data_IF_738535750114
#
_entry.id   IF_738535750114
#
_cell.length_a   1.000
_cell.length_b   1.000
_cell.length_c   1.000
_cell.angle_alpha   90.00
_cell.angle_beta   90.00
_cell.angle_gamma   90.00
#
_symmetry.space_group_name_H-M   'P 1'
#
loop_
_entity.id
_entity.type
_entity.pdbx_description
1 polymer ?
#
# COMPACT_ATOMS: atom_id res chain seq x y z
N UNK A 1 -25.03 -16.29 -69.68
CA UNK A 1 -23.43 -16.47 -69.85
C UNK A 1 -22.93 -15.68 -68.21
N UNK A 2 -23.88 -16.33 -66.84
CA UNK A 2 -23.40 -16.03 -65.76
C UNK A 2 -21.85 -16.47 -64.87
N UNK A 3 -20.95 -16.58 -65.91
CA UNK A 3 -19.73 -17.26 -65.82
C UNK A 3 -19.30 -16.93 -64.31
N UNK A 4 -19.30 -17.54 -62.73
CA UNK A 4 -19.04 -17.45 -61.55
C UNK A 4 -17.28 -17.03 -61.31
N UNK A 5 -16.97 -16.00 -62.24
CA UNK A 5 -15.73 -15.52 -62.16
C UNK A 5 -15.92 -14.12 -61.41
N UNK A 6 -15.27 -13.76 -60.02
CA UNK A 6 -15.71 -11.98 -60.31
C UNK A 6 -14.82 -11.36 -61.35
N UNK A 7 -15.83 -10.15 -61.35
CA UNK A 7 -15.18 -9.49 -63.13
C UNK A 7 -14.98 -8.01 -62.39
N UNK A 8 -15.33 -7.90 -60.87
CA UNK A 8 -14.75 -6.42 -60.37
C UNK A 8 -13.41 -6.25 -60.07
N UNK A 9 -13.30 -4.66 -60.13
CA UNK A 9 -11.80 -4.27 -59.55
C UNK A 9 -11.40 -4.42 -58.39
N UNK A 10 -10.36 -5.54 -58.22
CA UNK A 10 -9.83 -5.55 -57.12
C UNK A 10 -8.36 -5.07 -56.57
N UNK A 11 -8.15 -5.05 -55.10
CA UNK A 11 -7.04 -4.68 -54.63
C UNK A 11 -7.02 -4.75 -53.52
N UNK A 12 -5.51 -6.38 -53.40
CA UNK A 12 -5.35 -7.62 -52.58
C UNK A 12 -4.24 -7.39 -52.31
N UNK A 13 -4.06 -8.06 -51.24
CA UNK A 13 -2.57 -8.33 -50.82
C UNK A 13 -2.58 -9.83 -50.40
N UNK A 14 -1.66 -10.71 -49.89
CA UNK A 14 -1.58 -12.23 -49.15
C UNK A 14 -1.97 -11.65 -47.81
N UNK A 15 -2.56 -12.54 -47.11
CA UNK A 15 -2.66 -12.65 -45.42
C UNK A 15 -2.28 -14.09 -45.02
N UNK A 16 -1.47 -14.32 -44.47
CA UNK A 16 -1.46 -15.89 -43.53
C UNK A 16 -2.02 -16.02 -41.90
N UNK A 17 -3.15 -17.12 -41.64
CA UNK A 17 -3.04 -17.44 -40.13
C UNK A 17 -4.94 -16.92 -40.36
N UNK A 18 -5.08 -16.54 -39.44
CA UNK A 18 -6.59 -15.66 -38.46
C UNK A 18 -6.19 -14.51 -38.36
N UNK A 19 -6.78 -13.61 -38.63
CA UNK A 19 -6.88 -12.43 -38.91
C UNK A 19 -8.29 -11.53 -38.31
N UNK A 20 -8.24 -10.20 -37.85
CA UNK A 20 -9.26 -9.52 -38.38
C UNK A 20 -9.18 -8.66 -39.22
N UNK A 21 -9.95 -8.17 -40.30
CA UNK A 21 -9.58 -7.32 -41.36
C UNK A 21 -10.56 -6.45 -40.94
N UNK A 22 -10.80 -4.65 -40.89
CA UNK A 22 -11.55 -3.79 -40.80
C UNK A 22 -11.21 -2.66 -42.11
N UNK A 23 -12.68 -2.80 -42.17
CA UNK A 23 -12.47 -1.07 -43.36
C UNK A 23 -13.64 -0.20 -43.52
N UNK A 24 -13.29 1.35 -43.53
CA UNK A 24 -14.29 2.07 -43.26
C UNK A 24 -14.23 2.43 -44.78
N UNK A 25 -15.70 2.78 -45.04
CA UNK A 25 -16.21 3.18 -46.23
C UNK A 25 -17.03 4.46 -46.31
N UNK A 26 -17.18 5.70 -46.63
CA UNK A 26 -17.09 6.87 -46.86
C UNK A 26 -17.77 6.87 -47.82
N UNK A 27 -18.73 6.38 -48.43
CA UNK A 27 -19.61 6.29 -50.13
C UNK A 27 -20.25 5.35 -50.70
N UNK A 28 -21.88 5.19 -51.49
CA UNK A 28 -22.45 4.27 -51.65
C UNK A 28 -22.64 3.96 -52.79
N UNK A 29 -23.03 2.75 -53.18
CA UNK A 29 -23.29 2.29 -54.47
C UNK A 29 -24.82 2.95 -54.35
N UNK A 30 -24.63 4.07 -56.09
CA UNK A 30 -25.64 4.89 -56.38
C UNK A 30 -27.12 4.02 -57.13
N UNK A 31 -26.54 3.01 -57.95
CA UNK A 31 -27.65 2.15 -59.44
C UNK A 31 -27.55 1.16 -58.74
N UNK A 32 -28.91 0.96 -59.28
CA UNK A 32 -28.84 -0.94 -58.93
C UNK A 32 -27.28 -1.69 -59.91
N UNK A 33 -26.96 -2.43 -58.56
CA UNK A 33 -26.13 -3.71 -59.41
C UNK A 33 -24.95 -3.27 -58.52
N UNK A 34 -24.39 -1.49 -58.75
CA UNK A 34 -23.30 -1.39 -58.27
C UNK A 34 -23.02 -1.86 -56.56
N UNK A 35 -22.02 -2.06 -56.20
CA UNK A 35 -21.20 -2.92 -55.08
C UNK A 35 -19.82 -2.89 -54.64
N UNK A 36 -19.75 -2.26 -53.79
CA UNK A 36 -18.32 -2.68 -52.81
C UNK A 36 -17.75 -3.17 -51.35
N UNK A 37 -16.98 -3.70 -51.48
CA UNK A 37 -16.85 -4.11 -50.00
C UNK A 37 -15.20 -5.08 -49.69
N UNK A 38 -15.54 -5.63 -48.57
CA UNK A 38 -14.22 -6.37 -48.42
C UNK A 38 -14.23 -7.99 -48.45
N UNK A 39 -13.20 -8.70 -49.05
CA UNK A 39 -13.32 -9.73 -49.89
C UNK A 39 -12.13 -11.06 -48.84
N UNK A 40 -12.59 -12.27 -48.75
CA UNK A 40 -11.23 -13.36 -48.15
C UNK A 40 -11.56 -14.02 -50.02
N UNK A 41 -10.30 -13.81 -50.71
CA UNK A 41 -10.41 -14.47 -52.23
C UNK A 41 -9.40 -15.22 -52.40
N UNK A 42 -9.60 -16.56 -52.17
CA UNK A 42 -8.93 -17.88 -52.95
C UNK A 42 -8.57 -17.74 -54.20
N UNK A 43 -9.52 -17.47 -55.30
CA UNK A 43 -9.67 -17.83 -56.49
C UNK A 43 -10.57 -16.91 -57.17
N UNK A 44 -10.82 -17.01 -58.76
CA UNK A 44 -11.50 -15.89 -59.36
C UNK A 44 -12.96 -17.01 -58.97
N UNK A 45 -13.03 -18.72 -58.38
CA UNK A 45 -14.08 -19.26 -58.64
C UNK A 45 -14.50 -19.63 -56.86
N UNK A 46 -13.60 -18.90 -56.18
CA UNK A 46 -13.68 -19.24 -54.67
C UNK A 46 -13.80 -17.92 -53.80
N UNK A 47 -14.46 -17.58 -52.91
CA UNK A 47 -13.96 -16.43 -52.36
C UNK A 47 -15.34 -15.87 -51.53
N UNK A 48 -15.13 -15.17 -50.61
CA UNK A 48 -16.46 -14.74 -49.34
C UNK A 48 -16.08 -13.53 -49.42
N UNK A 49 -17.46 -12.79 -49.44
CA UNK A 49 -17.49 -11.30 -48.81
C UNK A 49 -18.64 -10.82 -48.37
N UNK A 50 -18.04 -9.73 -47.88
CA UNK A 50 -19.11 -8.48 -47.24
C UNK A 50 -19.21 -7.34 -47.47
N UNK A 51 -20.07 -6.74 -48.18
CA UNK A 51 -20.24 -5.73 -49.23
C UNK A 51 -21.82 -4.76 -49.05
N UNK A 52 -21.94 -3.49 -49.40
CA UNK A 52 -22.50 -2.80 -49.81
C UNK A 52 -23.03 -3.07 -50.93
N UNK A 53 -24.36 -3.38 -51.67
CA UNK A 53 -25.08 -3.30 -52.88
C UNK A 53 -26.37 -2.33 -53.10
N UNK A 54 -26.32 -1.85 -53.85
CA UNK A 54 -27.23 -0.98 -54.41
C UNK A 54 -28.49 -2.20 -55.23
N UNK A 55 -29.72 -2.42 -55.13
CA UNK A 55 -31.10 -3.05 -55.10
C UNK A 55 -32.16 -2.34 -55.22
N UNK A 56 -32.39 -1.72 -56.33
CA UNK A 56 -33.74 -1.42 -56.95
C UNK A 56 -33.52 0.08 -56.50
N UNK A 57 -32.45 0.15 -56.16
CA UNK A 57 -32.68 2.04 -55.42
C UNK A 57 -32.58 2.04 -54.04
N UNK A 58 -31.93 0.58 -53.19
CA UNK A 58 -32.02 0.66 -51.93
C UNK A 58 -30.77 0.43 -51.35
N UNK A 59 -30.10 0.72 -51.09
CA UNK A 59 -28.42 0.20 -50.46
C UNK A 59 -28.43 -1.01 -49.31
N UNK A 60 -28.21 -2.21 -49.46
CA UNK A 60 -28.27 -3.24 -48.39
C UNK A 60 -26.96 -3.30 -48.46
N UNK A 61 -26.63 -4.30 -46.71
CA UNK A 61 -25.45 -5.28 -46.51
C UNK A 61 -25.78 -5.98 -46.88
N UNK A 62 -24.69 -7.00 -47.24
CA UNK A 62 -24.88 -8.49 -48.23
C UNK A 62 -23.20 -9.08 -47.89
N UNK A 63 -23.83 -10.59 -47.24
CA UNK A 63 -22.80 -11.54 -47.26
C UNK A 63 -22.91 -12.16 -48.04
N UNK A 64 -21.66 -12.67 -49.17
CA UNK A 64 -22.14 -13.28 -50.29
C UNK A 64 -20.86 -14.16 -50.60
N UNK A 65 -21.10 -15.44 -50.77
CA UNK A 65 -20.04 -16.45 -50.87
C UNK A 65 -19.84 -17.05 -52.48
N UNK A 66 -19.00 -17.69 -52.98
CA UNK A 66 -18.91 -18.13 -54.58
C UNK A 66 -17.72 -19.59 -54.19
N UNK A 67 -18.51 -20.74 -54.25
CA UNK A 67 -17.79 -21.92 -54.21
C UNK A 67 -17.73 -22.65 -55.26
N UNK A 68 -16.68 -22.97 -55.95
CA UNK A 68 -16.77 -23.57 -57.29
C UNK A 68 -17.16 -22.97 -58.54
N UNK A 69 -16.87 -21.85 -57.93
CA UNK A 69 -17.82 -20.72 -59.41
C UNK A 69 -19.31 -20.60 -59.31
N UNK A 70 -19.97 -21.42 -58.05
CA UNK A 70 -21.20 -21.00 -57.87
C UNK A 70 -21.57 -20.19 -56.69
N UNK A 71 -22.44 -18.61 -57.05
CA UNK A 71 -22.18 -17.52 -56.13
C UNK A 71 -23.37 -17.81 -55.77
N UNK A 72 -23.63 -17.70 -54.46
CA UNK A 72 -24.77 -17.27 -53.61
C UNK A 72 -24.52 -16.36 -52.59
N UNK A 73 -26.04 -15.93 -52.39
CA UNK A 73 -25.94 -14.65 -51.17
C UNK A 73 -26.55 -15.30 -49.81
N UNK A 74 -25.44 -14.97 -49.05
CA UNK A 74 -25.40 -15.86 -47.88
C UNK A 74 -26.53 -15.34 -46.50
N UNK A 75 -26.23 -13.94 -46.65
CA UNK A 75 -27.25 -13.18 -45.87
C UNK A 75 -27.46 -11.43 -46.15
N UNK A 76 -28.57 -10.60 -46.19
CA UNK A 76 -28.81 -9.70 -46.08
C UNK A 76 -29.49 -8.46 -44.70
N UNK A 77 -28.87 -7.29 -45.00
CA UNK A 77 -29.45 -6.72 -44.11
C UNK A 77 -29.70 -5.38 -44.54
N UNK A 78 -30.77 -4.89 -44.20
CA UNK A 78 -31.04 -3.55 -44.80
C UNK A 78 -30.31 -2.22 -44.15
N UNK A 79 -29.70 -1.08 -44.81
CA UNK A 79 -29.04 0.00 -44.14
C UNK A 79 -27.70 0.18 -44.51
N UNK A 80 -27.71 1.65 -44.74
CA UNK A 80 -27.39 2.43 -45.41
C UNK A 80 -26.60 3.66 -44.45
N UNK A 81 -25.72 3.29 -43.44
CA UNK A 81 -24.59 4.52 -42.88
C UNK A 81 -23.76 4.96 -43.74
N UNK A 82 -23.74 6.16 -43.25
CA UNK A 82 -22.44 6.68 -43.40
C UNK A 82 -22.07 7.64 -42.66
N UNK A 83 -20.65 7.68 -42.42
CA UNK A 83 -19.80 6.46 -42.89
C UNK A 83 -20.25 5.20 -41.92
N UNK A 84 -19.70 4.16 -42.97
CA UNK A 84 -19.73 2.43 -42.56
C UNK A 84 -18.49 1.83 -42.49
N UNK A 85 -18.66 0.56 -41.13
CA UNK A 85 -17.59 -0.48 -41.41
C UNK A 85 -17.57 -1.43 -41.73
N UNK A 86 -16.65 -2.46 -42.59
CA UNK A 86 -16.93 -3.37 -42.76
C UNK A 86 -15.74 -4.21 -41.71
N UNK A 87 -16.48 -5.79 -41.56
CA UNK A 87 -15.15 -6.50 -40.55
C UNK A 87 -15.45 -8.08 -41.21
N UNK A 88 -14.25 -8.52 -41.49
CA UNK A 88 -14.25 -9.78 -41.41
C UNK A 88 -13.03 -10.76 -40.35
N UNK A 89 -13.68 -11.46 -39.55
CA UNK A 89 -12.79 -12.17 -38.73
C UNK A 89 -12.74 -13.97 -39.26
N UNK A 90 -10.90 -14.06 -39.60
CA UNK A 90 -11.01 -15.46 -39.58
C UNK A 90 -10.67 -16.41 -38.01
N UNK A 91 -11.01 -17.17 -37.73
CA UNK A 91 -10.62 -18.10 -36.54
C UNK A 91 -10.66 -19.42 -37.15
N UNK A 92 -9.79 -19.96 -37.63
CA UNK A 92 -9.36 -21.61 -38.32
C UNK A 92 -10.13 -21.57 -39.51
N UNK A 93 -11.53 -22.31 -39.71
CA UNK A 93 -11.69 -22.55 -41.13
C UNK A 93 -13.45 -21.54 -40.50
N UNK A 94 -13.13 -20.67 -39.92
CA UNK A 94 -14.27 -20.24 -39.32
C UNK A 94 -14.30 -18.42 -40.04
N UNK A 95 -15.38 -17.93 -40.83
CA UNK A 95 -14.81 -16.55 -41.29
C UNK A 95 -16.34 -15.27 -41.03
N UNK A 96 -16.25 -15.08 -39.91
CA UNK A 96 -17.58 -13.86 -39.34
C UNK A 96 -17.43 -12.71 -40.18
N UNK A 97 -18.70 -12.48 -40.49
CA UNK A 97 -18.39 -10.91 -41.42
C UNK A 97 -19.46 -10.13 -40.47
N UNK A 98 -18.99 -8.97 -40.26
CA UNK A 98 -19.69 -8.05 -38.97
C UNK A 98 -19.98 -6.58 -39.84
N UNK A 99 -20.94 -5.89 -39.17
CA UNK A 99 -20.96 -4.60 -39.71
C UNK A 99 -21.23 -3.89 -38.78
N UNK A 100 -21.13 -2.33 -38.72
CA UNK A 100 -20.87 -1.45 -37.91
C UNK A 100 -20.86 0.14 -38.50
N UNK A 101 -21.61 0.95 -37.60
CA UNK A 101 -22.29 2.80 -37.93
C UNK A 101 -21.27 3.74 -37.20
N UNK A 102 -20.61 3.06 -36.37
CA UNK A 102 -19.52 3.83 -35.55
C UNK A 102 -17.86 3.30 -35.71
N UNK A 103 -17.92 2.21 -35.72
CA UNK A 103 -16.46 1.90 -36.02
C UNK A 103 -16.06 0.79 -34.70
N UNK A 104 -17.52 1.13 -33.69
CA UNK A 104 -17.17 0.39 -32.54
C UNK A 104 -17.56 -0.52 -31.83
N UNK A 105 -19.24 -0.41 -32.52
CA UNK A 105 -20.65 -1.24 -32.11
C UNK A 105 -20.37 -2.22 -33.47
N UNK A 106 -20.93 -3.26 -33.31
CA UNK A 106 -20.19 -4.17 -34.01
C UNK A 106 -21.53 -5.34 -34.15
N UNK A 107 -22.86 -5.39 -35.43
CA UNK A 107 -23.74 -6.42 -35.67
C UNK A 107 -22.96 -7.59 -36.66
N UNK A 108 -23.22 -8.82 -36.13
CA UNK A 108 -22.93 -9.79 -37.08
C UNK A 108 -23.70 -10.12 -38.09
N UNK A 109 -23.34 -10.40 -39.30
CA UNK A 109 -24.36 -10.23 -40.35
C UNK A 109 -24.12 -11.95 -41.37
N UNK A 110 -23.30 -12.59 -41.07
CA UNK A 110 -22.88 -13.89 -41.47
C UNK A 110 -21.93 -14.60 -40.94
N UNK A 111 -22.05 -15.71 -40.84
CA UNK A 111 -20.94 -16.61 -40.20
C UNK A 111 -21.06 -17.79 -41.15
N UNK A 112 -19.54 -18.10 -42.23
CA UNK A 112 -19.08 -18.80 -42.95
C UNK A 112 -18.04 -20.04 -42.68
N UNK A 113 -18.30 -21.00 -42.73
CA UNK A 113 -17.82 -22.28 -42.21
C UNK A 113 -17.51 -23.13 -43.65
N UNK A 114 -17.21 -22.66 -44.66
CA UNK A 114 -16.68 -23.45 -45.98
C UNK A 114 -16.56 -24.54 -45.25
N UNK A 115 -17.41 -25.96 -46.46
CA UNK A 115 -16.36 -27.25 -46.35
C UNK A 115 -15.73 -27.83 -46.82
N UNK A 116 -14.69 -27.04 -47.38
CA UNK A 116 -13.30 -27.60 -48.22
C UNK A 116 -12.57 -26.05 -47.12
N UNK A 117 -11.90 -26.48 -46.78
CA UNK A 117 -10.64 -25.64 -45.43
C UNK A 117 -9.83 -24.77 -46.82
N UNK A 118 -10.09 -23.23 -46.42
CA UNK A 118 -9.38 -22.51 -46.97
C UNK A 118 -7.88 -22.06 -46.39
N UNK A 119 -6.97 -22.55 -47.36
CA UNK A 119 -5.20 -22.66 -46.92
C UNK A 119 -5.30 -21.62 -45.84
N UNK A 120 -3.95 -21.43 -44.96
CA UNK A 120 -3.27 -20.48 -44.17
C UNK A 120 -3.26 -18.99 -44.81
N UNK A 121 -2.77 -19.34 -46.05
CA UNK A 121 -2.53 -18.44 -46.94
C UNK A 121 -3.80 -17.72 -47.76
N UNK A 122 -4.71 -16.86 -47.51
CA UNK A 122 -5.04 -16.26 -48.54
C UNK A 122 -5.09 -14.50 -49.04
N UNK A 123 -5.82 -14.18 -49.92
CA UNK A 123 -6.04 -12.44 -50.44
C UNK A 123 -7.32 -11.53 -49.69
N UNK A 124 -6.70 -10.49 -48.80
CA UNK A 124 -7.51 -9.98 -48.27
C UNK A 124 -7.70 -8.72 -49.90
N UNK A 125 -9.22 -8.69 -49.85
CA UNK A 125 -9.29 -7.96 -51.16
C UNK A 125 -10.29 -7.07 -50.72
N UNK A 126 -9.67 -5.61 -51.05
CA UNK A 126 -11.38 -4.50 -51.72
C UNK A 126 -11.57 -4.37 -52.67
N UNK A 127 -12.67 -4.47 -52.87
CA UNK A 127 -13.26 -4.67 -54.67
C UNK A 127 -14.72 -3.57 -54.73
N UNK A 128 -14.50 -3.33 -56.11
CA UNK A 128 -15.94 -1.78 -56.56
C UNK A 128 -16.23 -2.53 -57.65
N UNK A 129 -17.34 -2.93 -58.04
CA UNK A 129 -17.75 -3.28 -59.40
C UNK A 129 -19.35 -2.75 -60.06
N UNK A 130 -18.99 -2.62 -60.78
CA UNK A 130 -20.48 -1.90 -61.29
C UNK A 130 -21.72 -2.58 -61.84
N UNK A 131 -21.56 -4.04 -61.87
CA UNK A 131 -22.46 -4.98 -61.42
C UNK A 131 -23.70 -4.64 -63.37
N UNK A 132 -22.78 -4.02 -64.34
CA UNK A 132 -23.38 -4.16 -65.66
C UNK A 132 -24.74 -2.53 -65.45
N UNK A 133 -24.29 -2.05 -64.64
CA UNK A 133 -25.08 -0.88 -64.59
C UNK A 133 -25.11 0.09 -65.74
N UNK A 134 -23.63 0.44 -66.29
CA UNK A 134 -23.39 1.00 -67.54
C UNK A 134 -23.27 2.19 -66.62
N UNK A 135 -23.39 2.88 -65.88
CA UNK A 135 -22.81 4.05 -64.75
C UNK A 135 -21.83 3.60 -64.36
N UNK A 136 -21.10 5.41 -64.04
CA UNK A 136 -19.83 5.00 -63.32
C UNK A 136 -19.86 4.92 -62.15
N UNK A 137 -19.17 4.25 -61.31
CA UNK A 137 -19.02 3.77 -60.09
C UNK A 137 -18.08 4.43 -59.28
N UNK A 138 -18.14 4.87 -58.12
CA UNK A 138 -16.58 5.86 -57.36
C UNK A 138 -16.94 5.12 -55.68
N UNK A 139 -16.49 4.46 -55.12
CA UNK A 139 -16.16 4.53 -53.58
C UNK A 139 -14.80 4.81 -53.23
N UNK A 140 -15.16 5.68 -52.08
CA UNK A 140 -13.91 5.95 -51.10
C UNK A 140 -13.81 4.97 -49.87
N UNK A 141 -12.89 4.10 -50.20
CA UNK A 141 -12.59 3.41 -48.58
C UNK A 141 -11.32 4.17 -47.66
N UNK A 142 -11.41 4.50 -47.21
CA UNK A 142 -10.64 5.82 -46.28
C UNK A 142 -9.73 4.70 -45.45
N UNK A 143 -9.21 3.74 -45.12
CA UNK A 143 -8.51 2.67 -44.52
C UNK A 143 -8.83 1.36 -44.90
N UNK A 144 -8.21 0.21 -44.67
CA UNK A 144 -7.97 -1.14 -44.57
C UNK A 144 -6.98 -1.54 -43.26
N UNK A 145 -7.31 -2.28 -42.06
CA UNK A 145 -6.67 -2.39 -40.64
C UNK A 145 -6.85 -4.07 -41.26
N UNK A 146 -5.38 -4.49 -40.94
CA UNK A 146 -5.49 -6.19 -40.84
C UNK A 146 -4.69 -6.31 -39.75
N UNK A 147 -5.49 -6.74 -38.51
CA UNK A 147 -4.39 -7.55 -37.47
C UNK A 147 -4.27 -8.61 -37.29
N UNK A 148 -2.95 -9.24 -37.21
CA UNK A 148 -3.20 -11.06 -37.38
C UNK A 148 -3.12 -11.21 -36.14
N UNK A 149 -3.48 -12.54 -35.54
CA UNK A 149 -3.40 -13.18 -34.23
C UNK A 149 -2.25 -13.27 -33.70
N UNK A 150 -2.05 -13.23 -32.48
CA UNK A 150 -1.03 -14.17 -31.85
C UNK A 150 -0.76 -15.58 -31.40
N UNK A 151 -0.03 -16.28 -32.07
CA UNK A 151 -0.10 -17.62 -32.06
C UNK A 151 1.33 -18.86 -31.61
N UNK A 152 2.54 -17.36 -30.87
CA UNK A 152 4.11 -17.72 -30.39
C UNK A 152 3.60 -17.60 -29.10
N UNK A 153 3.92 -18.92 -28.80
CA UNK A 153 4.11 -19.11 -27.77
C UNK A 153 5.24 -19.54 -27.01
N UNK A 154 5.72 -19.14 -25.59
CA UNK A 154 7.28 -19.34 -24.82
C UNK A 154 6.63 -20.08 -23.67
N UNK A 155 7.50 -21.21 -23.87
CA UNK A 155 7.33 -22.02 -22.06
C UNK A 155 8.73 -21.60 -21.76
N UNK A 156 8.52 -21.67 -20.26
CA UNK A 156 10.08 -21.75 -19.53
C UNK A 156 9.84 -22.43 -18.50
N UNK A 157 10.97 -23.83 -18.66
CA UNK A 157 11.21 -24.65 -17.29
C UNK A 157 11.92 -24.40 -17.11
N UNK A 158 12.46 -25.42 -15.58
CA UNK A 158 13.53 -25.52 -14.72
C UNK A 158 13.82 -26.70 -14.37
N UNK A 159 15.29 -26.98 -14.28
CA UNK A 159 15.43 -27.79 -13.10
C UNK A 159 17.21 -27.64 -12.44
N UNK A 160 17.36 -27.92 -11.39
CA UNK A 160 18.10 -27.72 -10.38
C UNK A 160 18.82 -28.92 -9.76
N UNK A 161 20.23 -28.41 -9.67
CA UNK A 161 21.08 -29.38 -9.61
C UNK A 161 22.43 -28.98 -8.53
N UNK A 162 23.23 -29.81 -7.84
CA UNK A 162 24.87 -29.29 -7.03
C UNK A 162 26.09 -29.57 -7.53
N UNK A 163 26.04 -29.71 -8.75
CA UNK A 163 27.39 -30.13 -9.39
C UNK A 163 27.11 -29.17 -11.06
N UNK A 164 28.44 -28.99 -11.65
CA UNK A 164 29.01 -28.39 -13.03
C UNK A 164 29.53 -28.39 -13.56
N UNK A 165 29.36 -28.92 -14.63
CA UNK A 165 28.75 -29.85 -15.61
C UNK A 165 27.41 -30.77 -14.93
N UNK A 166 26.63 -30.44 -15.55
CA UNK A 166 25.06 -31.45 -15.21
C UNK A 166 25.45 -32.77 -15.04
N UNK A 167 24.99 -33.43 -14.03
CA UNK A 167 25.11 -34.92 -14.18
C UNK A 167 23.78 -35.16 -13.87
N UNK A 168 24.07 -36.62 -13.85
CA UNK A 168 22.29 -37.39 -12.81
C UNK A 168 22.01 -37.26 -12.00
N UNK A 169 22.10 -36.53 -11.33
CA UNK A 169 21.86 -36.41 -10.03
C UNK A 169 20.74 -35.18 -9.99
N UNK A 170 20.52 -34.35 -11.01
CA UNK A 170 19.59 -33.40 -11.35
C UNK A 170 18.37 -33.87 -11.28
N UNK A 171 17.42 -32.53 -10.75
CA UNK A 171 16.22 -32.96 -10.98
C UNK A 171 15.46 -33.00 -12.27
N UNK A 172 14.56 -34.24 -12.12
CA UNK A 172 13.52 -33.74 -13.45
C UNK A 172 13.18 -32.48 -14.36
N UNK A 173 13.57 -32.01 -14.95
CA UNK A 173 12.58 -30.69 -15.79
C UNK A 173 11.16 -30.10 -15.31
N UNK A 174 10.98 -29.03 -14.80
CA UNK A 174 9.61 -29.14 -14.54
C UNK A 174 8.65 -28.99 -15.64
N UNK A 175 7.70 -28.97 -15.39
CA UNK A 175 6.18 -28.35 -16.15
C UNK A 175 6.70 -26.86 -16.22
N UNK A 176 5.89 -26.55 -17.94
CA UNK A 176 6.32 -25.01 -18.04
C UNK A 176 5.56 -24.32 -17.25
N UNK A 177 5.95 -23.13 -16.94
CA UNK A 177 5.31 -22.13 -16.10
C UNK A 177 4.44 -21.91 -16.22
N UNK A 178 3.13 -21.31 -16.27
CA UNK A 178 1.82 -20.93 -16.45
C UNK A 178 2.39 -19.26 -16.87
N UNK A 179 2.83 -18.44 -15.98
CA UNK A 179 3.22 -17.35 -15.70
C UNK A 179 4.65 -17.27 -15.37
N UNK A 180 5.61 -16.72 -16.82
CA UNK A 180 7.17 -17.08 -16.44
C UNK A 180 7.39 -16.00 -15.54
N UNK A 181 6.95 -14.70 -15.15
CA UNK A 181 7.02 -14.15 -14.03
C UNK A 181 6.03 -14.31 -12.70
N UNK A 182 7.49 -14.40 -11.72
CA UNK A 182 7.10 -15.06 -10.40
C UNK A 182 6.78 -16.67 -9.87
N UNK A 183 6.84 -17.27 -11.43
CA UNK A 183 6.77 -18.72 -10.43
C UNK A 183 7.80 -19.69 -9.71
N UNK A 184 7.93 -19.80 -8.43
CA UNK A 184 9.03 -20.12 -7.33
C UNK A 184 9.29 -21.61 -8.29
N UNK A 185 10.42 -21.52 -8.42
CA UNK A 185 11.42 -23.23 -8.42
C UNK A 185 11.07 -24.17 -7.68
N UNK A 186 11.19 -25.57 -8.12
CA UNK A 186 10.53 -26.38 -7.14
C UNK A 186 11.78 -27.32 -6.15
N UNK A 187 11.96 -26.17 -5.67
CA UNK A 187 13.55 -26.97 -4.50
C UNK A 187 14.82 -26.04 -4.41
N UNK A 188 15.53 -26.12 -3.84
CA UNK A 188 16.74 -25.24 -3.14
C UNK A 188 18.16 -26.22 -3.83
N UNK A 189 18.64 -25.48 -4.68
CA UNK A 189 20.33 -26.09 -4.98
C UNK A 189 21.38 -24.91 -5.44
N UNK A 190 22.42 -25.46 -5.43
CA UNK A 190 23.53 -24.59 -6.14
C UNK A 190 23.08 -24.01 -7.37
N UNK A 191 22.77 -24.72 -8.19
CA UNK A 191 22.60 -24.08 -9.79
C UNK A 191 21.58 -24.16 -10.22
N UNK A 192 21.25 -23.74 -11.17
CA UNK A 192 19.50 -23.83 -11.99
C UNK A 192 19.98 -23.78 -13.07
N UNK A 193 19.41 -24.78 -14.27
CA UNK A 193 19.37 -24.62 -15.30
C UNK A 193 17.93 -24.18 -15.77
N UNK A 194 17.63 -23.68 -16.62
CA UNK A 194 16.42 -23.22 -17.86
C UNK A 194 15.88 -23.66 -18.86
N UNK A 195 15.14 -23.89 -19.37
CA UNK A 195 14.68 -24.83 -20.77
C UNK A 195 13.53 -23.49 -21.38
N UNK A 196 14.39 -23.10 -22.30
CA UNK A 196 12.83 -22.50 -23.33
C UNK A 196 12.14 -23.56 -24.36
N UNK A 197 10.82 -23.35 -24.37
CA UNK A 197 10.35 -23.88 -25.37
C UNK A 197 9.60 -23.12 -26.11
N UNK A 198 9.70 -23.24 -27.46
CA UNK A 198 8.96 -22.20 -28.49
C UNK A 198 8.03 -23.27 -29.57
N UNK A 199 6.87 -22.38 -29.69
CA UNK A 199 5.66 -23.11 -30.64
C UNK A 199 5.31 -21.53 -31.06
N UNK A 200 4.91 -21.99 -32.98
CA UNK A 200 4.14 -21.30 -33.89
C UNK A 200 3.14 -21.86 -34.38
N UNK A 201 2.33 -21.96 -35.08
CA UNK A 201 1.36 -22.42 -35.56
C UNK A 201 1.85 -21.63 -36.71
N UNK A 202 1.68 -20.38 -37.37
CA UNK A 202 1.95 -19.82 -38.38
C UNK A 202 3.25 -19.63 -39.10
N UNK A 203 3.96 -20.01 -39.74
CA UNK A 203 5.41 -19.66 -40.23
C UNK A 203 5.97 -18.38 -40.45
N UNK A 204 4.98 -17.18 -40.38
CA UNK A 204 5.66 -15.66 -40.71
C UNK A 204 5.15 -15.13 -39.21
N UNK A 205 5.34 -16.21 -37.59
CA UNK A 205 5.44 -15.59 -36.64
C UNK A 205 6.76 -15.53 -36.07
N UNK A 206 7.11 -14.83 -35.03
CA UNK A 206 8.59 -15.18 -34.56
C UNK A 206 8.68 -15.18 -32.88
N UNK A 207 8.99 -16.06 -31.90
CA UNK A 207 9.02 -15.92 -30.73
C UNK A 207 9.65 -14.92 -30.61
N UNK A 208 9.30 -13.71 -29.48
CA UNK A 208 10.50 -12.53 -28.96
C UNK A 208 10.76 -13.28 -27.87
N UNK A 209 11.83 -13.17 -26.76
CA UNK A 209 12.17 -13.47 -25.34
C UNK A 209 13.39 -12.10 -25.37
N UNK A 210 13.06 -11.41 -24.42
CA UNK A 210 13.91 -9.87 -23.78
C UNK A 210 14.90 -10.53 -23.06
N UNK A 211 14.37 -11.44 -22.07
CA UNK A 211 15.35 -12.07 -21.19
C UNK A 211 14.06 -13.22 -19.87
N UNK A 212 15.41 -14.09 -19.47
CA UNK A 212 15.11 -14.82 -18.50
C UNK A 212 15.74 -14.51 -17.00
N UNK A 213 14.97 -13.61 -16.17
CA UNK A 213 14.98 -13.40 -14.92
C UNK A 213 15.48 -14.43 -14.10
N UNK A 214 15.99 -14.76 -13.10
CA UNK A 214 16.50 -15.65 -11.91
C UNK A 214 16.51 -15.04 -10.81
N UNK A 215 15.73 -15.19 -9.86
CA UNK A 215 16.05 -14.43 -8.35
C UNK A 215 16.11 -15.39 -7.47
N UNK A 216 17.28 -14.90 -6.92
CA UNK A 216 17.23 -15.99 -5.27
C UNK A 216 17.62 -15.43 -3.94
N UNK A 217 17.07 -15.31 -2.79
CA UNK A 217 17.54 -14.85 -1.44
C UNK A 217 17.61 -15.87 -0.46
N UNK A 218 19.31 -15.54 -0.06
CA UNK A 218 19.73 -16.62 1.19
C UNK A 218 20.37 -15.51 2.32
N UNK A 219 19.92 -15.79 3.17
CA UNK A 219 20.16 -15.35 4.55
C UNK A 219 22.08 -14.96 4.65
N UNK A 220 22.52 -14.29 5.37
CA UNK A 220 24.26 -14.38 5.84
C UNK A 220 24.45 -15.75 6.96
N UNK A 221 25.53 -16.23 6.75
CA UNK A 221 25.33 -17.22 7.74
C UNK A 221 25.51 -16.53 9.04
N UNK A 222 26.05 -15.49 9.65
CA UNK A 222 25.70 -14.62 10.44
C UNK A 222 25.90 -13.14 10.51
N UNK A 223 24.85 -12.55 11.51
CA UNK A 223 24.47 -11.30 11.68
C UNK A 223 24.60 -10.92 12.90
N UNK A 224 24.72 -9.24 13.52
CA UNK A 224 24.73 -8.68 14.57
C UNK A 224 23.73 -7.28 14.49
N UNK A 225 23.15 -7.58 16.04
CA UNK A 225 22.26 -6.81 16.38
C UNK A 225 22.84 -5.74 17.62
N UNK A 226 22.37 -4.49 17.63
CA UNK A 226 23.47 -3.96 18.47
C UNK A 226 22.35 -2.85 19.63
N UNK A 227 22.17 -2.82 20.38
CA UNK A 227 21.05 -1.73 20.73
C UNK A 227 22.33 -0.40 20.89
N UNK A 228 21.94 0.72 21.32
CA UNK A 228 22.13 1.83 21.73
C UNK A 228 22.58 1.83 22.78
N UNK A 229 23.33 2.41 23.35
CA UNK A 229 23.28 3.03 25.42
C UNK A 229 22.08 3.47 26.14
N UNK A 230 22.24 2.26 26.80
CA UNK A 230 20.72 2.48 27.72
C UNK A 230 21.34 3.20 28.75
N UNK A 231 20.95 4.38 29.51
CA UNK A 231 21.46 5.14 30.51
C UNK A 231 20.85 6.02 31.18
N UNK A 232 19.37 5.41 32.09
CA UNK A 232 18.82 5.60 33.28
C UNK A 232 19.75 6.67 33.95
N UNK A 233 19.19 7.98 34.72
CA UNK A 233 19.66 9.44 34.98
C UNK A 233 19.97 8.91 36.53
N UNK A 234 19.10 8.05 37.36
CA UNK A 234 19.68 7.94 38.48
C UNK A 234 19.68 6.26 38.66
N UNK A 235 20.07 5.65 38.00
CA UNK A 235 20.42 4.43 38.30
C UNK A 235 21.27 3.58 39.50
N UNK A 236 20.19 2.88 40.35
CA UNK A 236 20.56 2.53 41.46
C UNK A 236 21.22 0.77 41.20
N UNK A 237 20.83 -0.06 40.20
CA UNK A 237 20.65 -1.51 40.39
C UNK A 237 20.56 -1.56 39.11
N UNK A 238 21.16 -2.64 37.89
CA UNK A 238 20.35 -3.49 37.23
C UNK A 238 19.73 -4.70 37.22
N UNK A 239 18.67 -4.78 36.51
CA UNK A 239 17.97 -6.71 37.22
C UNK A 239 17.89 -7.23 36.27
N UNK A 240 16.64 -7.71 36.02
CA UNK A 240 16.58 -8.91 34.96
C UNK A 240 16.37 -8.50 33.65
N UNK A 241 17.89 -9.42 32.84
CA UNK A 241 17.35 -9.48 31.34
C UNK A 241 16.68 -10.44 30.57
N UNK A 242 15.45 -10.09 30.18
CA UNK A 242 14.86 -11.67 29.57
C UNK A 242 14.74 -11.35 27.96
N UNK A 243 14.22 -11.65 27.15
CA UNK A 243 14.12 -11.79 25.65
C UNK A 243 13.29 -12.81 24.95
N UNK A 244 12.59 -12.43 24.46
CA UNK A 244 11.55 -13.58 23.36
C UNK A 244 12.17 -13.39 21.57
N UNK A 245 12.30 -14.47 21.33
CA UNK A 245 12.90 -15.16 20.00
C UNK A 245 12.50 -16.48 19.61
N UNK A 246 12.44 -17.19 18.47
CA UNK A 246 12.12 -18.41 17.69
C UNK A 246 13.60 -18.62 17.27
N UNK A 247 13.93 -19.82 17.78
CA UNK A 247 14.99 -20.28 16.65
C UNK A 247 14.32 -21.50 15.88
N UNK A 248 15.07 -21.72 14.67
CA UNK A 248 14.37 -22.70 13.62
C UNK A 248 15.77 -23.78 13.49
N UNK A 249 16.18 -24.11 14.34
CA UNK A 249 17.74 -24.50 14.20
C UNK A 249 19.06 -23.66 14.04
N UNK A 250 18.91 -22.62 14.32
CA UNK A 250 19.67 -21.65 14.15
C UNK A 250 20.73 -20.96 15.81
N UNK A 251 21.40 -20.36 15.87
CA UNK A 251 21.88 -20.26 17.51
C UNK A 251 21.70 -18.55 17.56
N UNK A 252 21.91 -18.03 18.78
CA UNK A 252 21.56 -16.24 19.37
C UNK A 252 22.68 -16.16 20.16
N UNK A 253 23.68 -15.77 20.45
CA UNK A 253 24.39 -15.60 21.49
C UNK A 253 24.19 -13.82 21.51
N UNK A 254 23.67 -13.67 23.13
CA UNK A 254 23.57 -12.74 23.42
C UNK A 254 25.18 -12.03 24.41
N UNK A 255 24.66 -10.96 24.17
CA UNK A 255 25.88 -9.94 24.54
C UNK A 255 25.59 -8.60 25.79
N UNK A 256 26.10 -8.28 26.92
CA UNK A 256 26.14 -6.85 26.99
C UNK A 256 27.66 -6.25 27.18
N UNK A 257 27.53 -4.63 27.41
CA UNK A 257 28.56 -3.96 27.22
C UNK A 257 28.89 -2.56 28.38
N UNK A 258 29.37 -2.50 29.09
CA UNK A 258 28.67 -1.39 30.11
C UNK A 258 30.38 0.10 30.03
N UNK A 259 30.64 -0.04 28.44
CA UNK A 259 31.64 0.67 27.97
C UNK A 259 31.56 1.39 26.64
N UNK A 260 30.19 1.77 26.34
CA UNK A 260 29.32 1.78 24.80
C UNK A 260 30.13 0.79 23.51
N UNK A 261 30.50 -0.71 23.79
CA UNK A 261 30.66 -1.80 22.75
C UNK A 261 32.50 -1.78 22.72
N UNK A 262 32.69 -0.97 23.90
CA UNK A 262 34.27 -1.16 23.64
C UNK A 262 34.91 -2.63 24.39
N UNK A 263 34.01 -3.63 25.27
CA UNK A 263 34.41 -4.55 25.08
C UNK A 263 33.10 -5.04 25.76
N UNK A 264 32.82 -6.17 25.41
CA UNK A 264 31.42 -7.67 25.20
C UNK A 264 31.79 -8.54 26.52
N UNK A 265 30.67 -8.84 27.01
CA UNK A 265 30.49 -9.93 27.90
C UNK A 265 29.51 -10.85 27.64
N UNK A 266 29.80 -12.13 27.60
CA UNK A 266 28.70 -13.24 27.21
C UNK A 266 27.31 -12.76 28.02
N UNK A 267 26.03 -13.45 27.87
CA UNK A 267 25.16 -13.52 29.01
C UNK A 267 23.77 -14.21 28.28
N UNK A 268 23.28 -15.50 29.11
CA UNK A 268 22.13 -16.75 29.02
C UNK A 268 20.87 -15.62 29.17
N UNK A 269 19.93 -15.04 28.33
CA UNK A 269 19.20 -14.62 29.28
C UNK A 269 17.58 -16.10 29.21
N UNK A 270 16.90 -15.98 29.68
CA UNK A 270 16.61 -14.94 30.94
C UNK A 270 17.86 -15.05 32.36
N UNK A 271 18.55 -13.56 32.77
CA UNK A 271 19.81 -13.86 33.40
C UNK A 271 19.38 -12.35 34.48
N UNK A 272 20.05 -12.67 36.06
CA UNK A 272 19.96 -11.26 36.71
C UNK A 272 21.35 -10.51 36.16
N UNK A 273 21.20 -9.67 36.02
CA UNK A 273 22.54 -8.40 35.98
C UNK A 273 22.39 -7.54 37.27
N UNK A 274 21.89 -8.12 38.70
CA UNK A 274 22.52 -7.19 39.71
C UNK A 274 23.52 -7.15 40.06
N UNK A 275 24.79 -8.17 39.51
CA UNK A 275 26.23 -8.14 39.97
C UNK A 275 26.80 -7.06 38.77
N UNK A 276 26.52 -6.58 37.54
CA UNK A 276 27.14 -5.73 36.82
C UNK A 276 27.08 -4.40 37.65
N UNK A 277 28.56 -4.31 37.12
CA UNK A 277 28.63 -2.58 37.67
C UNK A 277 28.04 -1.31 36.84
N UNK A 278 27.03 -0.62 38.06
CA UNK A 278 26.60 0.58 37.65
C UNK A 278 27.53 2.11 37.31
N UNK A 279 28.53 1.36 37.29
CA UNK A 279 29.68 2.67 37.30
C UNK A 279 29.49 4.04 36.47
N UNK A 280 29.25 3.13 35.18
CA UNK A 280 29.21 3.93 33.71
C UNK A 280 28.06 4.77 33.54
N UNK A 281 26.91 4.09 34.43
CA UNK A 281 25.37 4.34 34.34
C UNK A 281 24.64 4.26 33.23
N UNK A 282 25.45 3.38 32.14
CA UNK A 282 25.18 2.59 30.79
C UNK A 282 25.21 1.16 30.71
N UNK A 283 24.35 0.94 29.84
CA UNK A 283 24.80 -0.82 29.28
C UNK A 283 23.43 -0.73 27.73
N UNK A 284 24.60 -1.55 26.83
CA UNK A 284 24.62 -1.77 25.92
C UNK A 284 24.44 -3.16 25.69
N UNK A 285 23.35 -4.16 24.60
CA UNK A 285 23.30 -5.08 24.28
C UNK A 285 24.24 -5.35 23.01
N UNK A 286 24.11 -6.52 22.26
CA UNK A 286 24.33 -7.12 21.13
C UNK A 286 23.90 -8.43 21.12
N UNK A 287 23.26 -9.18 20.48
CA UNK A 287 22.53 -10.34 19.97
C UNK A 287 23.46 -10.87 18.26
N UNK A 288 24.21 -11.91 18.50
CA UNK A 288 24.79 -12.34 16.86
C UNK A 288 23.83 -13.29 16.22
N UNK A 289 23.58 -13.40 15.80
CA UNK A 289 22.25 -14.27 14.92
C UNK A 289 23.15 -15.47 14.29
N UNK A 290 23.13 -16.61 13.90
CA UNK A 290 23.81 -17.22 13.17
C UNK A 290 23.39 -18.79 12.52
N UNK A 291 23.51 -19.16 11.39
CA UNK A 291 22.94 -20.14 10.50
C UNK A 291 23.59 -20.65 10.43
N UNK A 292 23.40 -22.45 9.87
CA UNK A 292 24.13 -23.65 9.10
C UNK A 292 23.24 -23.66 7.68
N UNK A 293 22.36 -23.20 8.03
CA UNK A 293 20.95 -23.16 6.89
C UNK A 293 20.39 -21.47 5.96
N UNK A 294 21.04 -21.54 5.37
CA UNK A 294 20.98 -19.76 4.42
C UNK A 294 19.44 -20.18 4.02
N UNK A 295 18.53 -21.00 4.19
CA UNK A 295 17.18 -20.47 3.71
C UNK A 295 16.43 -20.43 5.07
N UNK A 296 16.50 -20.08 6.11
CA UNK A 296 15.99 -19.79 7.32
C UNK A 296 16.99 -18.97 8.24
N UNK A 297 16.31 -18.00 9.11
CA UNK A 297 17.41 -17.34 10.08
C UNK A 297 16.15 -17.56 11.18
N UNK A 298 16.99 -16.78 12.74
CA UNK A 298 16.27 -16.77 13.95
C UNK A 298 15.58 -15.25 14.04
N UNK A 299 14.73 -15.95 14.59
CA UNK A 299 14.03 -14.37 15.35
C UNK A 299 13.91 -13.57 16.13
N UNK A 300 13.80 -11.97 16.75
CA UNK A 300 14.21 -11.56 18.06
C UNK A 300 13.08 -10.86 18.07
N UNK A 301 11.71 -11.10 18.62
CA UNK A 301 10.84 -10.31 18.96
C UNK A 301 10.77 -8.87 20.25
N UNK A 302 11.46 -9.58 21.19
CA UNK A 302 11.61 -8.68 22.48
C UNK A 302 12.96 -8.75 23.06
N UNK A 303 13.34 -7.62 23.96
CA UNK A 303 14.12 -7.83 24.52
C UNK A 303 14.07 -6.46 25.65
N UNK A 304 13.69 -7.72 27.33
CA UNK A 304 13.10 -7.10 28.38
C UNK A 304 14.50 -6.54 28.94
N UNK A 305 14.90 -5.28 29.63
CA UNK A 305 15.49 -5.03 31.29
C UNK A 305 15.08 -4.89 31.96
N UNK A 306 15.00 -4.69 33.42
CA UNK A 306 14.28 -4.16 34.13
C UNK A 306 15.92 -3.69 35.31
N UNK A 307 15.67 -2.78 35.89
CA UNK A 307 16.44 -1.78 36.68
C UNK A 307 15.90 -1.08 37.73
N UNK A 308 16.83 -0.98 38.63
CA UNK A 308 16.59 0.07 40.25
C UNK A 308 16.57 1.64 39.98
N UNK A 309 16.26 2.42 40.48
CA UNK A 309 16.43 3.59 40.42
C UNK A 309 17.11 3.93 42.15
N UNK A 310 17.64 5.02 42.19
CA UNK A 310 18.27 5.83 43.40
C UNK A 310 17.01 6.95 43.95
N UNK A 311 16.37 7.61 43.51
CA UNK A 311 15.08 8.86 43.64
C UNK A 311 14.59 7.87 44.03
N UNK A 312 14.03 7.74 45.02
CA UNK A 312 13.08 7.06 45.87
C UNK A 312 11.69 7.80 45.85
N UNK A 313 12.08 9.25 46.23
CA UNK A 313 10.08 10.14 46.82
C UNK A 313 11.21 11.40 46.82
N UNK A 314 9.89 12.27 46.80
CA UNK A 314 10.31 13.41 47.12
C UNK A 314 9.49 14.12 48.68
N UNK A 315 10.44 14.82 49.34
CA UNK A 315 10.29 15.55 50.73
C UNK A 315 9.32 17.19 50.08
N UNK A 316 8.25 16.95 50.58
CA UNK A 316 7.99 18.55 49.66
C UNK A 316 7.57 18.98 50.96
N UNK A 317 7.81 20.68 51.63
CA UNK A 317 7.08 21.01 52.18
C UNK A 317 6.51 22.83 51.28
N UNK A 318 5.56 23.51 52.13
CA UNK A 318 4.87 24.15 51.96
C UNK A 318 4.39 25.41 53.04
N UNK A 319 3.73 26.13 52.49
CA UNK A 319 3.85 27.26 53.72
C UNK A 319 2.13 27.09 54.13
N UNK A 320 1.99 26.70 55.69
CA UNK A 320 0.41 25.94 56.19
C UNK A 320 -0.46 26.69 55.35
N UNK A 321 -0.58 28.35 55.07
CA UNK A 321 -1.58 28.70 54.47
C UNK A 321 -1.12 29.93 53.49
N UNK A 322 -1.85 30.49 52.70
CA UNK A 322 -1.66 30.99 51.64
C UNK A 322 -3.26 31.88 51.23
N UNK A 323 -2.82 32.94 50.47
CA UNK A 323 -4.13 33.76 49.98
C UNK A 323 -4.23 33.02 48.71
N UNK A 324 -5.38 33.34 47.66
CA UNK A 324 -5.61 33.09 46.67
C UNK A 324 -4.83 33.93 45.69
N UNK A 325 -4.34 33.44 44.97
CA UNK A 325 -3.50 34.20 44.05
C UNK A 325 -2.26 34.59 44.69
N UNK A 326 -2.14 35.10 45.80
CA UNK A 326 -0.51 35.46 46.68
C UNK A 326 0.70 34.16 46.54
N UNK A 327 1.80 34.63 46.44
CA UNK A 327 2.72 33.89 46.62
C UNK A 327 2.84 33.20 47.77
N UNK A 328 3.47 31.95 47.87
CA UNK A 328 3.64 31.06 48.77
C UNK A 328 4.41 30.40 48.60
N UNK A 329 5.23 29.88 49.32
CA UNK A 329 6.82 28.78 49.29
C UNK A 329 6.55 27.59 49.37
N UNK A 330 7.28 27.04 48.18
CA UNK A 330 7.23 25.22 48.34
C UNK A 330 8.79 24.99 48.30
N UNK A 331 9.10 24.15 48.82
CA UNK A 331 10.48 23.34 48.69
C UNK A 331 10.07 21.62 48.43
N UNK A 332 11.27 21.52 47.06
CA UNK A 332 11.14 20.18 47.38
C UNK A 332 12.63 19.52 47.17
N UNK A 333 12.54 18.75 47.89
CA UNK A 333 13.98 17.79 47.83
C UNK A 333 13.62 16.15 47.43
N UNK A 334 15.15 16.10 46.94
CA UNK A 334 14.79 14.47 46.11
C UNK A 334 15.95 13.66 47.45
N UNK A 335 14.83 12.59 48.47
CA UNK A 335 15.16 12.05 49.35
C UNK A 335 15.70 10.60 48.36
N UNK A 336 16.64 9.36 48.96
CA UNK A 336 16.90 8.01 48.91
C UNK A 336 15.93 7.03 49.62
N UNK A 337 16.08 6.23 49.71
CA UNK A 337 14.80 4.81 49.94
C UNK A 337 15.25 4.87 51.97
N UNK A 338 16.49 5.94 52.24
CA UNK A 338 16.93 5.69 53.52
C UNK A 338 16.52 7.24 54.00
N UNK A 339 15.76 7.85 53.32
CA UNK A 339 15.57 9.32 53.78
C UNK A 339 16.67 10.06 53.44
N UNK A 340 17.98 9.92 53.27
CA UNK A 340 19.25 10.98 52.98
C UNK A 340 18.99 12.04 51.27
N UNK A 341 18.88 13.10 51.82
CA UNK A 341 18.77 14.16 50.65
C UNK A 341 19.80 13.65 49.67
N UNK A 342 19.64 13.55 48.59
CA UNK A 342 20.09 12.85 46.80
C UNK A 342 21.02 14.51 47.01
N UNK A 343 21.92 14.88 47.32
CA UNK A 343 22.47 16.11 47.03
C UNK A 343 23.24 16.06 45.85
N UNK A 344 23.26 15.41 44.77
CA UNK A 344 23.78 15.11 43.59
C UNK A 344 22.79 14.84 42.72
N UNK A 345 21.47 14.70 42.96
CA UNK A 345 20.71 14.69 42.02
C UNK A 345 19.62 15.85 41.69
N UNK A 346 19.71 15.71 40.14
CA UNK A 346 19.20 17.08 39.32
C UNK A 346 18.34 16.97 38.49
N UNK A 347 17.55 17.52 38.33
CA UNK A 347 16.14 16.87 37.38
C UNK A 347 14.84 18.26 37.34
N UNK A 348 14.05 17.81 36.05
CA UNK A 348 12.85 18.47 36.41
C UNK A 348 11.63 18.04 37.02
N UNK A 349 10.98 18.38 38.00
CA UNK A 349 9.73 18.04 38.60
C UNK A 349 8.80 18.59 38.53
N UNK A 350 7.62 17.59 38.04
CA UNK A 350 6.07 18.44 37.82
C UNK A 350 5.93 18.52 39.29
N UNK A 351 4.71 19.32 39.17
CA UNK A 351 3.88 20.09 40.29
C UNK A 351 2.91 19.82 40.04
N UNK A 352 1.85 19.26 41.02
CA UNK A 352 0.30 19.67 40.95
C UNK A 352 -0.55 19.85 42.24
N UNK A 353 -1.69 20.58 42.58
CA UNK A 353 -2.19 20.62 43.33
C UNK A 353 -3.02 19.68 43.85
N UNK A 354 -3.03 18.87 44.83
CA UNK A 354 -4.40 17.76 45.27
C UNK A 354 -5.42 18.06 46.46
N UNK A 355 -6.35 17.96 46.82
CA UNK A 355 -6.89 18.38 47.78
C UNK A 355 -6.44 17.54 48.99
N UNK A 356 -7.36 17.65 50.17
CA UNK A 356 -6.78 16.97 51.61
C UNK A 356 -6.68 15.59 51.56
N UNK A 357 -6.85 14.77 50.78
CA UNK A 357 -7.02 13.21 50.34
C UNK A 357 -5.75 12.72 49.85
N UNK A 358 -4.87 13.74 49.08
CA UNK A 358 -3.97 14.22 48.44
C UNK A 358 -4.11 13.07 46.75
N UNK A 359 -5.41 13.18 46.67
CA UNK A 359 -5.68 12.10 45.20
C UNK A 359 -6.41 13.08 44.28
N UNK A 360 -7.07 13.81 44.41
CA UNK A 360 -8.19 14.31 44.09
C UNK A 360 -7.63 15.79 43.71
N UNK A 361 -7.45 16.27 42.39
CA UNK A 361 -7.12 17.31 41.94
C UNK A 361 -7.47 18.51 42.48
N UNK A 362 -7.11 19.64 42.94
CA UNK A 362 -7.30 20.68 43.37
C UNK A 362 -8.19 21.70 42.08
N UNK A 363 -9.53 22.39 42.78
CA UNK A 363 -10.17 23.07 42.00
C UNK A 363 -9.79 24.58 41.38
N UNK A 364 -8.89 24.92 41.80
CA UNK A 364 -8.12 25.91 41.49
C UNK A 364 -6.47 25.79 39.96
N UNK A 365 -5.96 27.10 40.19
CA UNK A 365 -4.99 26.84 39.44
C UNK A 365 -3.65 27.72 40.20
N UNK A 366 -2.06 26.66 39.51
CA UNK A 366 -1.28 26.73 40.41
C UNK A 366 -0.22 27.55 39.39
N UNK A 367 0.82 28.41 39.76
CA UNK A 367 0.79 29.25 38.99
C UNK A 367 2.43 28.67 38.62
N UNK A 368 2.72 27.47 38.74
CA UNK A 368 4.18 26.62 38.32
C UNK A 368 3.63 25.56 38.45
N UNK A 369 4.05 24.75 37.68
CA UNK A 369 3.57 23.34 37.47
C UNK A 369 5.10 22.34 37.05
N UNK A 370 6.37 23.33 37.16
CA UNK A 370 7.14 22.50 37.27
C UNK A 370 8.65 23.23 37.54
N UNK A 371 9.54 22.44 38.18
CA UNK A 371 10.95 23.33 38.96
C UNK A 371 11.78 22.64 38.58
N UNK A 372 13.07 22.95 38.28
CA UNK A 372 13.93 22.13 38.08
C UNK A 372 15.05 22.16 39.39
N UNK A 373 15.48 20.96 40.25
CA UNK A 373 16.37 20.92 40.85
C UNK A 373 17.79 21.15 39.94
N UNK A 374 18.75 22.22 40.34
CA UNK A 374 19.46 22.05 39.34
C UNK A 374 21.27 21.60 40.16
N UNK A 375 21.07 21.73 41.75
CA UNK A 375 21.99 21.25 42.76
C UNK A 375 21.71 21.19 44.30
N UNK A 376 22.65 20.18 44.66
CA UNK A 376 22.47 20.23 46.08
C UNK A 376 20.74 19.58 46.63
N UNK A 377 20.14 18.97 45.57
CA UNK A 377 19.02 18.12 45.68
C UNK A 377 17.73 18.28 46.19
N UNK A 378 18.05 19.57 46.27
CA UNK A 378 16.35 20.68 46.71
C UNK A 378 16.26 21.73 45.86
N UNK A 379 15.22 22.09 45.88
CA UNK A 379 15.17 23.54 45.23
C UNK A 379 13.48 24.07 46.33
N UNK A 380 13.68 25.18 46.14
CA UNK A 380 12.76 26.62 46.68
C UNK A 380 11.73 27.01 45.72
N UNK A 381 10.60 27.29 45.51
CA UNK A 381 9.71 28.43 44.87
C UNK A 381 9.25 29.12 46.01
N UNK A 382 9.74 30.09 45.98
CA UNK A 382 9.26 31.35 47.04
C UNK A 382 8.06 32.36 46.08
N UNK A 383 7.65 31.71 44.66
CA UNK A 383 6.51 32.20 44.13
C UNK A 383 5.50 31.77 43.71
N UNK A 384 4.95 30.34 44.35
CA UNK A 384 4.34 29.80 43.81
C UNK A 384 2.65 30.50 44.11
N UNK A 385 1.88 30.13 43.30
CA UNK A 385 0.83 30.58 43.55
C UNK A 385 -0.78 30.04 43.32
N UNK A 386 -1.62 29.70 44.12
CA UNK A 386 -2.97 29.15 43.72
C UNK A 386 -4.03 29.80 43.81
N UNK A 387 -5.11 29.88 42.51
CA UNK A 387 -6.04 30.94 42.75
C UNK A 387 -7.43 30.54 43.43
N UNK A 388 -7.28 29.56 43.91
CA UNK A 388 -8.42 29.22 44.70
C UNK A 388 -9.03 28.84 45.99
N UNK A 389 -9.86 29.07 47.13
CA UNK A 389 -9.89 29.29 48.51
C UNK A 389 -10.16 27.86 48.50
N UNK A 390 -9.24 27.19 49.25
CA UNK A 390 -9.70 25.47 49.53
C UNK A 390 -8.74 25.27 50.12
N UNK A 391 -8.82 24.12 50.28
CA UNK A 391 -7.96 23.50 51.05
C UNK A 391 -6.66 22.27 50.34
N UNK A 392 -5.41 22.24 50.31
CA UNK A 392 -4.75 21.39 48.92
C UNK A 392 -3.31 20.99 49.75
N UNK A 393 -2.74 19.91 49.15
CA UNK A 393 -1.54 19.29 49.37
C UNK A 393 -0.49 19.95 48.05
N UNK A 394 0.54 20.51 47.59
CA UNK A 394 1.63 20.51 46.95
C UNK A 394 1.80 18.94 46.68
N UNK A 395 1.45 18.37 45.42
CA UNK A 395 2.48 17.05 44.84
C UNK A 395 3.59 17.13 43.85
N UNK A 396 4.75 16.71 44.24
CA UNK A 396 5.97 16.83 43.55
C UNK A 396 6.26 14.92 42.61
N UNK A 397 6.84 15.57 41.49
CA UNK A 397 6.44 13.96 40.83
C UNK A 397 7.45 13.68 39.60
N UNK A 398 8.17 13.08 39.56
CA UNK A 398 9.38 12.39 38.52
C UNK A 398 9.77 10.91 38.17
N UNK A 399 9.19 10.88 37.49
CA UNK A 399 8.87 8.96 36.80
C UNK A 399 8.22 8.52 37.91
N UNK A 400 8.69 7.79 38.47
CA UNK A 400 8.22 6.67 39.79
C UNK A 400 7.77 6.92 40.76
N UNK A 401 8.80 8.11 41.18
CA UNK A 401 9.08 9.45 42.55
C UNK A 401 7.83 10.10 42.64
N UNK A 402 7.46 10.23 43.90
CA UNK A 402 6.11 11.63 44.25
C UNK A 402 6.60 11.82 45.61
N UNK A 403 6.02 12.84 46.05
CA UNK A 403 5.82 13.07 47.17
C UNK A 403 4.73 14.57 47.84
N UNK A 404 3.76 13.99 48.50
CA UNK A 404 3.17 15.66 48.72
C UNK A 404 3.99 16.54 49.72
N UNK A 405 3.31 17.66 50.16
CA UNK A 405 3.17 18.38 51.15
C UNK A 405 2.36 18.34 52.22
N UNK A 406 2.31 19.17 53.49
CA UNK A 406 1.46 19.28 54.46
C UNK A 406 0.46 19.85 54.01
N UNK A 407 -0.95 20.29 54.28
CA UNK A 407 -1.55 20.81 54.10
C UNK A 407 -1.68 22.53 53.65
N UNK A 408 -1.73 23.16 52.79
CA UNK A 408 -2.19 24.45 52.98
C UNK A 408 -3.54 24.76 52.77
N UNK A 409 -4.04 25.77 53.77
CA UNK A 409 -4.95 26.57 53.64
C UNK A 409 -4.76 27.59 53.12
N UNK A 410 -5.79 27.98 51.61
CA UNK A 410 -5.73 28.73 50.99
C UNK A 410 -7.25 29.57 51.13
N UNK A 411 -6.95 30.63 52.10
CA UNK A 411 -8.33 31.77 51.98
C UNK A 411 -8.53 32.47 51.29
N UNK A 412 -9.61 33.20 50.89
CA UNK A 412 -10.24 34.42 49.40
C UNK A 412 -9.13 35.55 49.89
N UNK A 413 -8.84 35.50 48.81
CA UNK A 413 -8.11 37.36 48.33
C UNK A 413 -8.72 38.53 48.61
N UNK A 414 -8.42 39.71 48.57
CA UNK A 414 -8.84 40.62 49.03
C UNK A 414 -10.64 40.62 48.34
N UNK A 415 -11.35 41.31 48.68
CA UNK A 415 -12.71 41.42 48.32
C UNK A 415 -12.42 42.34 46.58
N UNK A 416 -13.17 41.83 45.61
CA UNK A 416 -13.18 42.54 44.51
C UNK A 416 -14.18 43.48 44.02
N UNK A 417 -15.68 42.31 44.48
CA UNK A 417 -17.22 42.84 43.53
C UNK A 417 -17.63 41.92 44.73
N UNK A 418 -18.95 42.57 44.81
CA UNK A 418 -19.99 41.68 45.27
C UNK A 418 -21.39 41.39 44.29
N UNK A 419 -21.95 40.58 44.47
CA UNK A 419 -22.90 39.80 44.14
C UNK A 419 -24.09 40.65 45.21
N UNK A 420 -25.17 41.16 44.43
CA UNK A 420 -26.21 41.32 45.09
C UNK A 420 -27.86 40.34 44.82
N UNK A 421 -28.10 39.42 46.09
CA UNK A 421 -29.67 39.35 45.48
C UNK A 421 -31.03 39.84 46.41
N UNK A 422 -32.01 40.02 45.28
CA UNK A 422 -32.19 40.09 44.09
C UNK A 422 -31.58 40.69 43.21
N UNK A 423 -31.04 40.53 42.05
CA UNK A 423 -30.48 41.68 41.31
C UNK A 423 -30.96 43.02 40.56
N UNK A 424 -32.53 42.96 40.49
CA UNK A 424 -33.30 43.61 40.34
C UNK A 424 -34.44 43.48 41.70
N UNK A 425 -34.94 44.84 41.77
CA UNK A 425 -35.76 44.93 42.82
C UNK A 425 -37.00 46.13 42.26
N UNK A 426 -38.27 46.20 42.51
CA UNK A 426 -39.36 46.65 41.99
C UNK A 426 -39.56 47.29 43.64
N UNK A 427 -39.59 48.45 43.89
CA UNK A 427 -40.25 49.10 45.43
C UNK A 427 -41.46 49.82 45.14
N UNK A 428 -42.09 49.95 45.85
CA UNK A 428 -43.61 50.33 45.52
C UNK A 428 -43.30 51.63 46.73
N UNK A 429 -43.53 52.86 46.29
CA UNK A 429 -44.25 53.71 48.15
C UNK A 429 -44.25 53.12 49.13
N UNK A 430 -43.74 53.96 49.82
CA UNK A 430 -43.88 53.01 51.62
C UNK A 430 -43.47 51.29 51.54
N UNK A 431 -42.53 50.93 51.19
CA UNK A 431 -42.43 49.53 50.78
C UNK A 431 -41.14 49.17 51.43
N UNK A 432 -40.64 48.46 52.32
CA UNK A 432 -39.15 48.17 52.41
C UNK A 432 -38.89 46.27 52.01
N UNK A 433 -37.59 46.57 51.04
CA UNK A 433 -36.93 45.37 50.39
C UNK A 433 -35.91 44.48 51.22
N UNK A 434 -35.39 44.15 51.37
CA UNK A 434 -34.40 43.07 52.15
C UNK A 434 -33.36 42.54 50.95
N UNK A 435 -32.14 43.21 50.12
CA UNK A 435 -31.27 42.72 49.95
C UNK A 435 -30.20 42.20 50.42
N UNK A 436 -29.84 40.65 50.33
CA UNK A 436 -28.62 40.00 50.23
C UNK A 436 -27.53 40.60 49.38
N UNK A 437 -26.24 40.69 49.93
CA UNK A 437 -25.00 41.08 49.20
C UNK A 437 -24.12 39.97 50.10
N UNK A 438 -23.13 39.29 48.94
CA UNK A 438 -22.26 38.13 48.62
C UNK A 438 -21.18 39.15 48.53
N UNK A 439 -19.65 38.78 49.34
CA UNK A 439 -18.45 39.42 48.55
C UNK A 439 -17.83 38.63 47.78
N UNK A 440 -17.00 38.67 46.60
CA UNK A 440 -16.32 37.37 46.27
C UNK A 440 -14.67 38.44 45.86
N UNK A 441 -13.77 37.29 45.95
CA UNK A 441 -12.28 38.24 44.98
C UNK A 441 -12.32 37.92 43.45
N UNK A 442 -11.39 38.66 43.26
CA UNK A 442 -10.90 38.72 41.74
C UNK A 442 -11.16 37.29 41.10
N UNK A 443 -11.22 35.96 41.82
CA UNK A 443 -11.50 34.54 41.52
C UNK A 443 -12.45 33.84 41.57
N UNK A 444 -13.64 34.72 42.30
CA UNK A 444 -15.04 34.87 42.97
C UNK A 444 -14.88 33.32 43.32
N UNK A 445 -13.93 33.13 44.71
CA UNK A 445 -14.22 32.73 45.98
C UNK A 445 -14.62 33.15 46.96
#
# INVERSE_FOLDING_TARGET
MDGGTFTGNVLANEVVGDFTAIAKISGNPTVTGQKAGLMVLLNNRNWYALQKVNVAGTVDWQAKATTDSVSGVRATSVGNPIPAWFRIVRAGVSLVASTSSDGSTWTTLDTYTPGMEYPLEVRLALFVADGLSGTAHTVDIDYVRVQISNDATVAVSTRLGNSSPVDGTWTAWSSPYPTPSGSVMAGVARYAEFRLSFAVTYPDHTPNIGAVNVSWSLYPASGTLTTEDFAPPDLSQWGSLAVVHTLNGQTIAYEYSTNSGGSWTGVSPPVSLLAVSTASGKIRFRATLSTSNATITPTISEMRLSYRHLLDHFFVTASASATAGASFTVTITAKDAGNSTMTWWTGTVAIDARLSDGVTPGGGTLGTTSIAITAGGSTTLSTETYTKAETIRIRASFGSASGLSGLVVVAPGALDHLLVTPSVVTILPFDGRDLGAQGYDRWNN
#
